data_IF_120711517544
#
_entry.id   IF_120711517544
#
_cell.length_a   1.000
_cell.length_b   1.000
_cell.length_c   1.000
_cell.angle_alpha   90.00
_cell.angle_beta   90.00
_cell.angle_gamma   90.00
#
_symmetry.space_group_name_H-M   'P 1'
#
loop_
_entity.id
_entity.type
_entity.pdbx_description
1 polymer ?
#
# COMPACT_ATOMS: atom_id res chain seq x y z
N UNK A 1 -24.92 -12.65 12.15
CA UNK A 1 -23.85 -12.48 10.79
C UNK A 1 -22.40 -12.29 11.58
N UNK A 2 -21.50 -13.50 12.03
CA UNK A 2 -20.30 -13.30 13.15
C UNK A 2 -19.77 -12.29 12.29
N UNK A 3 -18.96 -11.12 12.53
CA UNK A 3 -17.91 -10.49 13.67
C UNK A 3 -16.71 -10.96 13.62
N UNK A 4 -16.28 -11.97 12.55
CA UNK A 4 -14.93 -12.40 12.49
C UNK A 4 -14.35 -12.08 10.58
N UNK A 5 -14.36 -11.07 10.62
CA UNK A 5 -13.52 -10.82 9.13
C UNK A 5 -13.89 -9.48 8.52
N UNK A 6 -14.98 -8.21 8.38
CA UNK A 6 -14.44 -7.12 8.27
C UNK A 6 -13.39 -6.34 8.72
N UNK A 7 -13.10 -6.74 10.00
CA UNK A 7 -11.33 -6.54 10.54
C UNK A 7 -10.21 -7.64 10.18
N UNK A 8 -10.19 -8.44 9.03
CA UNK A 8 -9.44 -9.14 8.45
C UNK A 8 -9.10 -8.76 7.18
N UNK A 9 -9.76 -7.22 6.94
CA UNK A 9 -9.59 -7.28 5.33
C UNK A 9 -7.92 -6.66 4.75
N UNK A 10 -7.55 -7.45 4.51
CA UNK A 10 -6.27 -7.02 4.05
C UNK A 10 -5.86 -5.82 3.43
N UNK A 11 -4.90 -5.20 4.15
CA UNK A 11 -4.85 -3.25 3.78
C UNK A 11 -3.50 -3.59 3.45
N UNK A 12 -2.34 -4.38 3.20
CA UNK A 12 -1.31 -4.72 1.92
C UNK A 12 -2.09 -5.74 1.25
N UNK A 13 -3.31 -4.47 0.32
CA UNK A 13 -4.06 -5.00 -0.78
C UNK A 13 -3.53 -5.78 -2.15
N UNK A 14 -2.44 -5.32 -2.38
CA UNK A 14 -1.65 -5.93 -3.44
C UNK A 14 -0.09 -5.47 -4.00
N UNK A 15 0.45 -6.86 -3.59
CA UNK A 15 1.78 -6.68 -3.71
C UNK A 15 2.37 -7.30 -5.09
N UNK A 16 2.34 -6.29 -6.02
CA UNK A 16 2.55 -7.08 -7.39
C UNK A 16 4.15 -7.15 -8.10
N UNK A 17 4.54 -7.82 -8.68
CA UNK A 17 5.35 -8.15 -9.60
C UNK A 17 5.71 -6.91 -10.45
N UNK A 18 5.40 -5.73 -11.09
CA UNK A 18 5.18 -5.05 -12.02
C UNK A 18 6.04 -5.41 -12.94
N UNK A 19 7.55 -5.60 -12.91
CA UNK A 19 8.42 -5.74 -13.89
C UNK A 19 9.20 -6.81 -13.11
N UNK A 20 10.17 -7.45 -13.90
CA UNK A 20 11.15 -8.54 -13.61
C UNK A 20 12.23 -8.43 -12.33
N UNK A 21 12.11 -6.79 -11.99
CA UNK A 21 13.04 -6.57 -11.19
C UNK A 21 12.41 -5.24 -10.28
N UNK A 22 11.17 -5.20 -10.51
CA UNK A 22 10.32 -4.04 -9.28
C UNK A 22 8.67 -5.28 -8.61
N UNK A 23 8.83 -4.58 -7.80
CA UNK A 23 7.69 -4.46 -6.75
C UNK A 23 6.42 -3.67 -6.73
N UNK A 24 5.59 -3.50 -6.77
CA UNK A 24 4.66 -2.29 -6.43
C UNK A 24 3.98 -2.89 -5.45
N UNK A 25 3.45 -1.60 -4.32
CA UNK A 25 2.90 -2.07 -2.85
C UNK A 25 1.44 -0.90 -3.18
N UNK A 26 0.51 -1.67 -3.13
CA UNK A 26 -0.84 -0.90 -3.03
C UNK A 26 -1.03 -0.13 -1.51
N UNK A 27 -1.11 0.66 -0.93
CA UNK A 27 -1.95 1.27 -0.20
C UNK A 27 -3.05 1.77 -0.11
N UNK A 28 -3.68 1.70 1.28
CA UNK A 28 -5.19 2.54 1.78
C UNK A 28 -4.88 3.66 2.37
N UNK A 29 -3.85 4.55 2.12
CA UNK A 29 -3.62 6.36 3.00
C UNK A 29 -4.90 7.22 2.61
N UNK A 30 -6.14 7.34 3.51
CA UNK A 30 -7.12 8.14 3.28
C UNK A 30 -6.55 9.77 4.00
N UNK A 31 -7.09 10.56 3.41
CA UNK A 31 -6.93 11.71 3.76
C UNK A 31 -5.02 12.23 3.98
N UNK A 32 -4.36 11.36 3.06
CA UNK A 32 -2.79 11.58 2.76
C UNK A 32 -2.68 12.00 1.30
N UNK A 33 -1.61 13.13 1.40
CA UNK A 33 -1.39 13.32 -0.24
C UNK A 33 -0.24 12.57 -1.00
N UNK A 34 -0.50 12.60 -2.28
CA UNK A 34 1.12 11.45 -2.74
C UNK A 34 2.25 12.53 -2.35
N UNK A 35 2.88 12.13 -1.53
CA UNK A 35 4.25 12.77 -2.00
C UNK A 35 5.74 11.65 -2.35
N UNK A 36 6.42 12.58 -2.93
CA UNK A 36 7.50 11.68 -3.04
C UNK A 36 7.39 9.85 -4.18
N UNK A 37 7.79 9.00 -2.88
CA UNK A 37 8.09 7.77 -3.49
C UNK A 37 6.10 7.42 -3.32
N UNK A 38 5.37 7.89 -2.30
CA UNK A 38 4.36 7.63 -2.34
C UNK A 38 3.16 8.21 -3.51
N UNK A 39 2.92 7.37 -4.77
CA UNK A 39 2.63 8.03 -5.73
C UNK A 39 0.98 7.22 -5.88
N UNK A 40 0.17 8.19 -6.24
CA UNK A 40 -1.30 8.18 -6.67
C UNK A 40 -1.05 6.80 -7.50
N UNK A 41 -2.36 6.04 -7.09
CA UNK A 41 -2.52 4.73 -7.11
C UNK A 41 -2.43 4.68 -8.74
N UNK A 42 -3.49 5.71 -9.41
CA UNK A 42 -3.47 5.52 -11.00
C UNK A 42 -4.00 4.58 -11.42
N UNK A 43 -3.95 4.47 -13.36
CA UNK A 43 -4.23 2.50 -13.60
C UNK A 43 -3.49 1.75 -12.79
N UNK A 44 -2.65 1.72 -11.85
CA UNK A 44 -2.33 0.26 -11.15
C UNK A 44 -3.19 -0.54 -10.49
N UNK A 45 -3.70 0.18 -9.54
CA UNK A 45 -5.04 -0.78 -8.96
C UNK A 45 -6.01 0.68 -8.68
N UNK A 46 -7.83 0.73 -8.93
CA UNK A 46 -8.66 1.07 -9.00
C UNK A 46 -9.31 1.30 -7.42
N UNK A 47 -8.37 -0.18 -6.71
CA UNK A 47 -9.43 -0.22 -5.06
C UNK A 47 -8.21 0.06 -4.03
N UNK A 48 -6.90 0.56 -4.74
CA UNK A 48 -5.90 1.14 -3.43
C UNK A 48 -5.85 2.78 -4.16
N UNK A 49 -5.69 3.82 -2.82
CA UNK A 49 -5.75 5.07 -3.10
C UNK A 49 -4.14 5.39 -3.36
N UNK A 50 -3.00 4.66 -2.99
CA UNK A 50 -1.68 4.97 -3.08
C UNK A 50 -0.83 3.90 -3.83
N UNK A 51 0.17 3.94 -4.43
CA UNK A 51 1.51 2.80 -4.48
C UNK A 51 2.47 3.24 -3.84
N UNK A 52 3.79 2.60 -3.73
CA UNK A 52 5.00 2.50 -3.52
C UNK A 52 5.53 1.71 -4.49
N UNK A 53 6.39 2.25 -5.32
CA UNK A 53 7.65 1.67 -6.15
C UNK A 53 8.39 0.78 -5.32
N UNK A 54 9.09 -0.34 -5.47
CA UNK A 54 9.91 -0.74 -5.12
C UNK A 54 10.69 -1.56 -6.01
N UNK A 55 11.98 -1.39 -6.06
CA UNK A 55 13.27 -1.70 -7.31
C UNK A 55 14.15 -2.62 -6.13
N UNK A 56 14.34 -2.36 -4.94
CA UNK A 56 15.82 -3.45 -3.90
C UNK A 56 14.51 -2.78 -2.48
N UNK A 57 15.61 -4.49 -1.70
CA UNK A 57 14.56 -4.98 -0.53
C UNK A 57 15.19 -3.46 0.60
N UNK A 58 15.81 -3.08 0.41
CA UNK A 58 16.51 -1.76 1.23
C UNK A 58 14.83 -0.82 1.18
N UNK A 59 14.43 -0.28 0.16
CA UNK A 59 13.45 0.51 0.00
C UNK A 59 12.18 0.40 1.32
N UNK A 60 12.34 -0.96 1.57
CA UNK A 60 11.79 -1.32 2.65
C UNK A 60 11.90 -0.93 4.18
N UNK A 61 11.74 0.29 4.37
CA UNK A 61 12.58 1.11 5.25
C UNK A 61 11.16 1.73 6.27
N UNK A 62 11.95 2.44 7.17
CA UNK A 62 10.82 2.76 8.38
C UNK A 62 9.29 3.60 7.53
N UNK A 63 9.70 4.25 6.80
CA UNK A 63 8.89 5.46 5.72
C UNK A 63 7.82 4.69 5.47
N UNK A 64 7.58 2.92 4.73
CA UNK A 64 7.36 2.29 4.35
C UNK A 64 6.01 1.90 5.44
N UNK A 65 6.93 1.43 6.46
CA UNK A 65 6.12 0.34 7.46
C UNK A 65 5.17 1.87 8.15
N UNK A 66 5.63 2.82 8.25
CA UNK A 66 4.76 4.03 8.67
C UNK A 66 3.12 3.80 7.85
N UNK A 67 3.20 4.40 6.27
CA UNK A 67 2.40 4.11 5.77
C UNK A 67 1.94 2.62 6.05
N UNK A 68 2.24 2.02 6.02
CA UNK A 68 1.44 0.70 5.89
C UNK A 68 0.50 0.33 7.43
N UNK A 69 1.16 1.10 8.41
CA UNK A 69 1.04 1.05 10.04
C UNK A 69 -0.06 2.09 10.10
N UNK A 70 -0.07 3.48 9.74
CA UNK A 70 -1.15 4.47 9.24
C UNK A 70 -2.65 3.90 8.70
N UNK A 71 -2.54 3.17 7.00
CA UNK A 71 -3.45 2.60 7.01
C UNK A 71 -3.77 1.55 7.45
N UNK A 72 -3.40 0.54 8.75
CA UNK A 72 -3.54 0.16 9.61
C UNK A 72 -4.23 0.59 10.35
N UNK A 73 -3.94 1.59 11.11
CA UNK A 73 -4.98 2.33 12.28
C UNK A 73 -6.10 2.83 11.78
N UNK A 74 -6.25 3.40 10.22
CA UNK A 74 -7.19 3.61 9.73
C UNK A 74 -8.71 3.37 9.16
N UNK A 75 -7.93 2.19 8.85
CA UNK A 75 -9.34 0.94 8.40
C UNK A 75 -10.29 0.81 9.46
#
# INVERSE_FOLDING_TARGET
>A
MSSVDEATQTQIRNIQPSTATRIDVGINLKGVEPAGRLEKSGSFNSMVSHRVRLSNANEVDDELIGWLRGAYETA
#
